data_IF_908768588550
#
_entry.id   IF_908768588550
#
_cell.length_a   1.000
_cell.length_b   1.000
_cell.length_c   1.000
_cell.angle_alpha   90.00
_cell.angle_beta   90.00
_cell.angle_gamma   90.00
#
_symmetry.space_group_name_H-M   'P 1'
#
loop_
_entity.id
_entity.type
_entity.pdbx_description
1 polymer ?
#
# COMPACT_ATOMS: atom_id res chain seq x y z
N UNK A 1 -28.51 -41.51 -40.32
CA UNK A 1 -29.36 -40.29 -39.72
C UNK A 1 -28.17 -39.48 -39.30
N UNK A 2 -27.83 -38.23 -39.76
CA UNK A 2 -27.29 -37.06 -39.08
C UNK A 2 -27.78 -36.44 -38.28
N UNK A 3 -27.64 -36.13 -37.05
CA UNK A 3 -27.74 -35.13 -36.13
C UNK A 3 -27.20 -34.87 -35.26
N UNK A 4 -26.89 -33.34 -35.31
CA UNK A 4 -25.59 -32.45 -35.41
C UNK A 4 -25.43 -32.09 -33.92
N UNK A 5 -24.00 -31.86 -34.14
CA UNK A 5 -23.53 -31.00 -33.16
C UNK A 5 -23.74 -29.77 -32.81
N UNK A 6 -24.52 -29.41 -31.75
CA UNK A 6 -24.69 -28.39 -30.90
C UNK A 6 -23.37 -27.91 -30.01
N UNK A 7 -22.46 -27.28 -30.84
CA UNK A 7 -21.36 -26.68 -30.01
C UNK A 7 -21.68 -25.44 -29.38
N UNK A 8 -22.03 -25.84 -28.22
CA UNK A 8 -22.39 -24.81 -27.14
C UNK A 8 -21.06 -24.14 -26.79
N UNK A 9 -20.79 -23.06 -27.47
CA UNK A 9 -19.47 -22.50 -26.90
C UNK A 9 -19.89 -21.63 -25.67
N UNK A 10 -19.90 -22.01 -24.58
CA UNK A 10 -19.94 -21.37 -23.71
C UNK A 10 -18.20 -20.87 -22.97
N UNK A 11 -17.77 -20.09 -23.55
CA UNK A 11 -17.00 -19.41 -22.87
C UNK A 11 -16.78 -19.27 -21.18
N UNK A 12 -16.64 -20.15 -20.67
CA UNK A 12 -16.69 -20.04 -19.29
C UNK A 12 -15.15 -19.38 -19.29
N UNK A 13 -15.37 -18.04 -19.03
CA UNK A 13 -13.98 -17.23 -18.51
C UNK A 13 -13.75 -17.76 -17.32
N UNK A 14 -12.91 -19.09 -17.24
CA UNK A 14 -12.19 -19.49 -16.23
C UNK A 14 -11.58 -18.33 -15.72
N UNK A 15 -11.80 -18.26 -14.62
CA UNK A 15 -11.34 -17.20 -13.60
C UNK A 15 -9.89 -17.57 -13.25
N UNK A 16 -9.40 -17.54 -14.08
CA UNK A 16 -7.85 -17.79 -13.08
C UNK A 16 -7.41 -17.24 -11.84
N UNK A 17 -7.84 -18.12 -10.88
CA UNK A 17 -7.42 -17.57 -9.39
C UNK A 17 -6.09 -17.22 -9.36
N UNK A 18 -5.74 -15.81 -8.90
CA UNK A 18 -4.50 -15.72 -9.20
C UNK A 18 -4.09 -15.64 -8.29
N UNK A 19 -3.10 -16.02 -8.53
CA UNK A 19 -1.87 -17.42 -7.13
C UNK A 19 -1.05 -15.42 -6.52
N UNK A 20 -0.95 -15.36 -5.50
CA UNK A 20 -0.56 -14.62 -5.12
C UNK A 20 1.18 -15.38 -4.53
N UNK A 21 2.09 -14.50 -4.97
CA UNK A 21 3.54 -15.27 -4.75
C UNK A 21 3.75 -14.66 -3.53
N UNK A 22 4.69 -16.07 -2.98
CA UNK A 22 4.97 -15.75 -0.86
C UNK A 22 6.05 -14.45 -1.36
N UNK A 23 6.11 -13.58 -0.86
CA UNK A 23 7.32 -12.71 -0.77
C UNK A 23 8.30 -13.50 -0.60
N UNK A 24 9.74 -13.10 -0.83
CA UNK A 24 11.02 -13.70 -0.21
C UNK A 24 11.96 -13.30 0.80
N UNK A 25 11.36 -11.97 0.97
CA UNK A 25 11.76 -11.48 2.38
C UNK A 25 10.70 -10.11 2.83
N UNK A 26 9.81 -10.88 4.02
CA UNK A 26 9.12 -10.07 4.16
C UNK A 26 9.45 -8.98 5.29
N UNK A 27 10.80 -9.48 6.11
CA UNK A 27 11.54 -8.66 7.09
C UNK A 27 12.19 -7.53 6.65
N UNK A 28 12.11 -7.35 5.07
CA UNK A 28 12.72 -6.69 4.11
C UNK A 28 11.39 -5.65 3.66
N UNK A 29 10.64 -5.52 4.54
CA UNK A 29 9.48 -4.47 4.23
C UNK A 29 9.67 -2.74 5.24
N UNK A 30 10.50 -2.23 4.34
CA UNK A 30 10.27 -0.89 5.43
C UNK A 30 9.14 -0.32 4.57
N UNK A 31 8.59 0.71 5.78
CA UNK A 31 7.15 1.77 5.43
C UNK A 31 7.78 2.66 5.15
N UNK A 32 7.87 3.47 3.80
CA UNK A 32 8.67 4.66 3.59
C UNK A 32 8.00 5.61 4.53
N UNK A 33 6.99 5.56 4.79
CA UNK A 33 5.82 6.55 5.78
C UNK A 33 6.86 6.62 7.35
N UNK A 34 7.68 5.75 7.94
CA UNK A 34 7.90 6.00 9.05
C UNK A 34 9.05 6.91 8.89
N UNK A 35 10.26 7.44 7.72
CA UNK A 35 10.77 8.22 7.26
C UNK A 35 9.89 10.01 7.47
N UNK A 36 8.88 9.87 7.31
CA UNK A 36 7.87 11.02 6.77
C UNK A 36 7.29 10.81 8.45
N UNK A 37 7.39 10.79 9.31
CA UNK A 37 6.85 10.69 10.48
C UNK A 37 7.46 11.01 11.38
N UNK A 38 8.78 10.46 11.02
CA UNK A 38 10.02 11.37 11.62
C UNK A 38 10.32 12.54 11.87
N UNK A 39 10.51 12.88 10.34
CA UNK A 39 10.34 14.56 9.56
C UNK A 39 9.55 14.99 10.59
N UNK A 40 8.04 14.65 10.54
CA UNK A 40 6.66 15.91 10.91
C UNK A 40 7.37 15.99 12.66
N UNK A 41 7.47 14.59 13.49
CA UNK A 41 7.49 15.17 14.63
C UNK A 41 9.04 16.12 14.86
N UNK A 42 9.73 15.89 14.07
CA UNK A 42 10.76 16.84 14.29
C UNK A 42 10.07 18.26 14.27
N UNK A 43 9.79 18.76 12.67
CA UNK A 43 9.41 19.80 12.08
C UNK A 43 8.04 20.64 13.33
N UNK A 44 7.42 19.91 13.85
CA UNK A 44 5.96 20.41 14.87
C UNK A 44 6.99 20.10 16.35
N UNK A 45 8.14 19.73 16.50
CA UNK A 45 8.94 19.88 18.10
C UNK A 45 9.55 21.27 17.67
N UNK A 46 9.99 21.78 16.20
CA UNK A 46 10.68 23.06 16.18
C UNK A 46 9.78 23.83 16.60
N UNK A 47 8.42 24.18 15.76
CA UNK A 47 7.39 24.69 15.55
C UNK A 47 7.21 24.98 17.31
N UNK A 48 7.40 24.04 18.03
CA UNK A 48 6.29 24.05 19.40
C UNK A 48 7.83 25.13 19.97
N UNK A 49 8.84 24.43 20.27
CA UNK A 49 10.23 25.26 20.88
C UNK A 49 10.11 26.50 20.39
N UNK A 50 10.10 27.32 19.27
CA UNK A 50 10.22 28.68 18.49
C UNK A 50 8.53 29.02 18.99
N UNK A 51 7.54 28.77 19.50
CA UNK A 51 6.71 29.60 19.94
C UNK A 51 6.76 29.65 21.33
N UNK A 52 7.14 28.73 22.41
CA UNK A 52 7.57 28.53 23.20
C UNK A 52 9.02 29.63 23.59
N UNK A 53 9.84 29.69 22.84
CA UNK A 53 10.73 30.56 23.31
C UNK A 53 10.68 32.12 23.10
N UNK A 54 9.80 32.14 21.85
CA UNK A 54 9.13 33.70 21.14
C UNK A 54 8.51 34.28 22.70
N UNK A 55 7.74 33.88 22.87
CA UNK A 55 7.15 33.97 24.75
C UNK A 55 7.60 34.48 25.67
N UNK A 56 8.63 33.87 25.99
CA UNK A 56 9.91 33.68 27.16
C UNK A 56 10.74 35.34 27.15
N UNK A 57 10.67 35.85 25.35
CA UNK A 57 11.91 37.32 25.22
C UNK A 57 11.10 38.36 25.08
N UNK A 58 9.59 38.79 25.11
CA UNK A 58 9.08 39.83 25.50
C UNK A 58 8.60 39.92 27.36
#
# INVERSE_FOLDING_TARGET
MISPDKDNNEQEVQSEEQSWDNPVNPEGASDTRDLEQLVRQKEEAERRKDNLTTEEND
#
